data_IF_921771686032
#
_entry.id   IF_921771686032
#
_cell.length_a   1.000
_cell.length_b   1.000
_cell.length_c   1.000
_cell.angle_alpha   90.00
_cell.angle_beta   90.00
_cell.angle_gamma   90.00
#
_symmetry.space_group_name_H-M   'P 1'
#
loop_
_entity.id
_entity.type
_entity.pdbx_description
1 polymer ?
#
# COMPACT_ATOMS: atom_id res chain seq x y z
N UNK A 1 -8.42 6.31 -12.39
CA UNK A 1 -9.63 6.35 -11.04
C UNK A 1 -8.68 6.80 -10.18
N UNK A 2 -9.48 8.06 -9.09
CA UNK A 2 -9.08 8.72 -7.99
C UNK A 2 -8.92 8.27 -6.80
N UNK A 3 -7.70 7.90 -6.05
CA UNK A 3 -7.89 7.43 -4.38
C UNK A 3 -8.39 9.07 -3.92
N UNK A 4 -9.23 8.64 -2.92
CA UNK A 4 -9.56 9.65 -1.31
C UNK A 4 -9.22 8.71 -0.40
N UNK A 5 -8.89 9.74 0.39
CA UNK A 5 -8.38 9.69 1.85
C UNK A 5 -9.51 8.34 2.83
N UNK A 6 -10.85 7.64 1.85
CA UNK A 6 -11.39 6.74 2.92
C UNK A 6 -11.09 5.61 3.04
N UNK A 7 -12.02 4.68 4.04
CA UNK A 7 -11.89 3.42 3.89
C UNK A 7 -12.78 2.59 3.13
N UNK A 8 -13.66 3.10 2.39
CA UNK A 8 -14.42 2.55 1.52
C UNK A 8 -13.70 1.55 0.29
N UNK A 9 -13.87 1.42 -0.40
CA UNK A 9 -13.71 0.43 -1.53
C UNK A 9 -11.98 0.79 -1.96
N UNK A 10 -11.03 -0.17 -1.55
CA UNK A 10 -9.52 0.52 -1.27
C UNK A 10 -9.28 1.91 -1.56
N UNK A 11 -9.94 2.86 -0.64
CA UNK A 11 -9.64 4.24 -1.43
C UNK A 11 -10.30 4.29 -2.07
N UNK A 12 -10.85 4.14 -3.15
CA UNK A 12 -11.28 4.81 -4.36
C UNK A 12 -12.43 5.77 -4.10
N UNK A 13 -12.12 7.21 -4.50
CA UNK A 13 -13.36 8.18 -4.32
C UNK A 13 -14.01 8.08 -5.42
N UNK A 14 -13.46 8.55 -6.84
CA UNK A 14 -14.29 8.86 -8.09
C UNK A 14 -13.48 8.44 -9.10
N UNK A 15 -13.93 8.21 -10.52
CA UNK A 15 -13.17 7.60 -11.68
C UNK A 15 -12.94 9.03 -12.26
N UNK A 16 -12.07 9.44 -12.78
CA UNK A 16 -11.36 10.61 -13.55
C UNK A 16 -10.43 10.19 -14.98
N UNK A 17 -10.42 10.92 -15.98
CA UNK A 17 -10.03 10.72 -16.72
C UNK A 17 -8.88 11.36 -17.38
N UNK A 18 -8.00 11.78 -16.05
CA UNK A 18 -7.30 12.90 -16.54
C UNK A 18 -5.99 12.01 -16.11
N UNK A 19 -4.48 12.36 -17.16
CA UNK A 19 -3.40 11.82 -17.22
C UNK A 19 -3.14 12.80 -16.46
N UNK A 20 -1.82 12.50 -15.83
CA UNK A 20 -1.04 13.38 -14.66
C UNK A 20 -0.30 12.58 -14.30
N UNK A 21 1.26 13.32 -13.71
CA UNK A 21 2.63 12.88 -13.39
C UNK A 21 1.76 11.70 -11.74
N UNK A 22 0.84 11.69 -11.47
CA UNK A 22 0.10 10.79 -9.92
C UNK A 22 -0.50 9.89 -10.42
N UNK A 23 -0.54 9.54 -11.54
CA UNK A 23 -0.88 8.33 -12.41
C UNK A 23 0.56 7.35 -12.39
N UNK A 24 0.09 5.79 -11.35
CA UNK A 24 0.69 4.78 -10.98
C UNK A 24 -0.24 3.42 -11.12
N UNK A 25 0.66 2.37 -11.45
CA UNK A 25 -0.06 0.67 -11.09
C UNK A 25 1.14 0.42 -10.61
N UNK A 26 0.90 -0.99 -10.13
CA UNK A 26 1.54 -1.96 -9.06
C UNK A 26 2.33 -1.55 -8.15
N UNK A 27 1.18 -0.69 -7.83
CA UNK A 27 1.78 0.09 -6.19
C UNK A 27 0.73 -0.31 -4.67
N UNK A 28 2.03 -0.33 -3.82
CA UNK A 28 0.91 0.14 -2.55
C UNK A 28 0.70 1.31 -2.14
N UNK A 29 -0.44 2.00 -2.01
CA UNK A 29 -0.94 2.99 -1.06
C UNK A 29 -0.82 3.26 -0.20
N UNK A 30 -0.84 3.92 0.76
CA UNK A 30 -1.11 4.55 2.04
C UNK A 30 -1.62 5.53 2.55
N UNK A 31 -2.92 5.78 3.62
CA UNK A 31 -3.58 7.02 3.58
C UNK A 31 -3.17 7.24 4.75
N UNK A 32 -2.50 9.16 4.27
CA UNK A 32 -1.52 10.39 5.10
C UNK A 32 -2.70 11.04 5.77
N UNK A 33 -3.63 11.28 5.33
CA UNK A 33 -5.30 11.87 5.56
C UNK A 33 -6.22 11.02 6.34
N UNK A 34 -7.45 11.40 6.30
CA UNK A 34 -8.79 10.65 6.59
C UNK A 34 -8.38 9.08 7.23
N UNK A 35 -8.86 8.13 6.43
CA UNK A 35 -7.85 6.53 7.01
C UNK A 35 -6.96 6.69 7.34
N UNK A 36 -6.24 7.50 8.15
CA UNK A 36 -4.08 7.81 8.17
C UNK A 36 -4.17 5.85 8.58
N UNK A 37 -3.37 5.82 8.01
CA UNK A 37 -2.30 4.46 8.38
C UNK A 37 -2.92 3.22 7.16
N UNK A 38 -4.13 3.08 6.90
CA UNK A 38 -4.28 2.19 5.66
C UNK A 38 -4.05 2.21 4.84
N UNK A 39 -3.52 1.09 4.21
CA UNK A 39 -2.50 0.84 3.15
C UNK A 39 -3.61 -0.28 2.22
N UNK A 40 -3.26 -0.46 0.93
CA UNK A 40 -3.90 -1.06 0.12
C UNK A 40 -2.85 -1.37 -1.48
N UNK A 41 -3.38 -2.20 -2.41
CA UNK A 41 -2.22 -2.61 -3.21
C UNK A 41 -3.38 -2.25 -4.01
N UNK A 42 -2.77 -2.16 -5.64
CA UNK A 42 -3.38 -1.38 -6.58
C UNK A 42 -2.70 -2.13 -8.06
N UNK A 43 -3.21 -3.23 -8.51
CA UNK A 43 -2.59 -3.98 -9.72
C UNK A 43 -3.62 -2.93 -11.03
N UNK A 44 -3.87 -2.39 -10.45
CA UNK A 44 -4.31 -1.25 -11.54
C UNK A 44 -4.15 0.02 -12.01
N UNK A 45 -3.92 0.78 -12.91
CA UNK A 45 -3.98 2.17 -13.07
C UNK A 45 -4.42 3.06 -12.51
N UNK A 46 -3.96 3.94 -11.29
CA UNK A 46 -4.68 4.77 -10.51
C UNK A 46 -4.23 6.33 -10.24
N UNK A 47 -5.04 6.99 -10.39
CA UNK A 47 -4.48 8.73 -9.98
C UNK A 47 -4.15 8.96 -8.04
N UNK A 48 -3.02 8.76 -7.80
CA UNK A 48 -2.69 9.19 -6.73
C UNK A 48 -2.79 10.70 -6.02
N UNK A 49 -3.79 11.06 -5.11
CA UNK A 49 -3.39 12.58 -4.78
C UNK A 49 -3.02 12.86 -3.53
N UNK A 50 -2.36 14.15 -2.92
CA UNK A 50 -1.39 14.75 -1.84
C UNK A 50 -1.63 14.23 -0.79
N UNK A 51 -2.39 13.35 -0.48
CA UNK A 51 -3.26 12.64 0.82
C UNK A 51 -3.02 11.48 1.11
N UNK A 52 -2.46 10.78 -0.06
CA UNK A 52 -1.75 9.56 -0.02
C UNK A 52 -0.33 9.05 -0.48
N UNK A 53 0.53 8.18 0.19
CA UNK A 53 1.95 7.81 -0.27
C UNK A 53 2.09 6.47 -1.16
N UNK A 54 2.63 6.53 -1.89
CA UNK A 54 2.72 5.05 -3.18
C UNK A 54 3.66 4.54 -2.33
N UNK A 55 3.87 3.11 -2.48
CA UNK A 55 5.54 2.45 -2.46
C UNK A 55 5.14 1.58 -3.62
N UNK A 56 6.04 1.46 -4.23
CA UNK A 56 6.74 0.25 -5.17
C UNK A 56 7.68 -0.24 -4.58
N UNK A 57 7.77 -1.96 -4.86
CA UNK A 57 8.90 -2.93 -4.79
C UNK A 57 9.63 -2.91 -5.99
N UNK A 58 10.78 -3.14 -5.90
CA UNK A 58 11.94 -2.84 -6.60
C UNK A 58 11.62 -3.97 -8.05
N UNK A 59 10.72 -5.44 -7.75
CA UNK A 59 10.57 -5.99 -8.39
C UNK A 59 8.90 -6.12 -8.97
N UNK A 60 8.48 -6.55 -9.68
CA UNK A 60 7.14 -6.86 -10.22
C UNK A 60 6.82 -8.06 -9.54
N UNK A 61 5.54 -8.16 -8.50
CA UNK A 61 5.32 -9.50 -8.07
C UNK A 61 3.51 -9.49 -8.14
N UNK A 62 2.44 -10.05 -8.45
CA UNK A 62 1.23 -10.19 -8.68
C UNK A 62 0.34 -10.53 -7.70
N UNK A 63 1.14 -10.85 -6.71
CA UNK A 63 -0.03 -11.20 -5.59
C UNK A 63 0.71 -11.27 -4.30
N UNK A 64 2.27 -11.36 -4.20
CA UNK A 64 2.84 -10.76 -3.10
C UNK A 64 2.81 -9.27 -2.18
N UNK A 65 2.62 -8.38 -3.39
CA UNK A 65 2.43 -6.82 -2.60
C UNK A 65 1.19 -6.77 -2.07
N UNK A 66 -0.31 -7.60 -2.19
CA UNK A 66 -1.56 -7.99 -1.09
C UNK A 66 -0.95 -8.48 0.19
N UNK A 67 -0.20 -8.95 0.22
CA UNK A 67 0.71 -9.85 1.63
C UNK A 67 0.71 -8.83 2.21
N UNK A 68 2.15 -7.66 1.97
CA UNK A 68 2.95 -6.48 2.24
C UNK A 68 2.07 -5.50 2.68
N UNK A 69 0.89 -4.70 1.53
CA UNK A 69 0.22 -4.48 1.82
C UNK A 69 -0.71 -4.71 2.90
N UNK A 70 -1.09 -5.98 3.24
CA UNK A 70 -2.30 -6.15 4.57
C UNK A 70 -0.92 -6.08 6.06
N UNK A 71 0.26 -6.39 5.65
CA UNK A 71 1.25 -5.90 6.98
C UNK A 71 1.37 -4.43 7.14
N UNK A 72 1.52 -3.91 6.45
CA UNK A 72 1.69 -2.44 6.43
C UNK A 72 -0.02 -1.61 7.15
N UNK A 73 -1.26 -2.51 6.77
CA UNK A 73 -2.39 -2.19 7.25
C UNK A 73 -2.38 -2.22 8.78
N UNK A 74 -1.94 -3.57 9.32
CA UNK A 74 -1.91 -3.79 10.74
C UNK A 74 -1.31 -3.04 11.40
N UNK A 75 -0.12 -1.88 10.77
CA UNK A 75 0.41 -1.50 11.66
C UNK A 75 -0.15 0.40 12.33
N UNK A 76 -1.85 0.45 11.06
CA UNK A 76 -2.78 1.42 10.94
C UNK A 76 -3.04 2.06 12.65
N UNK A 77 -3.28 1.29 13.69
CA UNK A 77 -3.35 1.71 15.14
C UNK A 77 -2.37 2.54 15.45
N UNK A 78 -1.05 2.58 15.20
CA UNK A 78 0.03 3.26 15.43
C UNK A 78 0.03 4.89 15.12
N UNK A 79 -1.06 5.02 14.45
CA UNK A 79 -1.04 6.64 13.41
C UNK A 79 -2.75 6.48 13.76
N UNK A 80 -2.71 8.03 13.51
CA UNK A 80 -3.83 9.10 13.43
C UNK A 80 -4.03 10.25 13.13
N UNK A 81 -4.61 11.24 13.25
CA UNK A 81 -5.05 12.22 12.16
C UNK A 81 -3.80 13.39 13.29
N UNK A 82 -3.45 13.20 14.39
CA UNK A 82 -2.29 14.05 14.61
C UNK A 82 -1.26 13.17 14.26
N UNK A 83 -1.32 11.91 14.42
CA UNK A 83 -0.10 11.43 14.29
C UNK A 83 0.10 10.43 12.93
N UNK A 84 0.18 11.58 11.78
CA UNK A 84 -0.07 11.19 10.23
C UNK A 84 1.27 10.06 10.17
N UNK A 85 1.47 9.25 9.26
CA UNK A 85 1.91 8.50 8.47
C UNK A 85 2.37 9.09 6.87
N UNK A 86 3.20 10.00 7.31
CA UNK A 86 4.23 10.68 6.24
C UNK A 86 5.23 9.59 5.88
N UNK A 87 6.17 10.60 4.42
CA UNK A 87 7.00 10.26 4.00
C UNK A 87 7.97 9.57 4.55
N UNK A 88 8.85 10.37 5.90
CA UNK A 88 9.42 10.14 6.66
C UNK A 88 9.38 9.02 7.85
N UNK A 89 8.06 8.96 7.87
CA UNK A 89 7.59 7.63 8.80
C UNK A 89 7.69 6.33 8.09
N UNK A 90 6.96 6.94 7.12
CA UNK A 90 7.01 5.85 6.13
C UNK A 90 8.10 4.66 5.66
N UNK A 91 9.56 5.66 5.43
CA UNK A 91 10.84 5.27 5.25
C UNK A 91 11.24 4.44 6.42
N UNK A 92 10.84 4.94 7.40
CA UNK A 92 11.58 3.80 8.64
C UNK A 92 10.80 3.08 9.59
N UNK A 93 9.42 2.68 8.65
CA UNK A 93 8.25 1.57 9.39
C UNK A 93 9.12 0.42 9.13
N UNK A 94 9.39 -0.50 10.30
CA UNK A 94 9.36 -2.09 9.54
C UNK A 94 8.36 -3.20 10.06
N UNK A 95 8.07 -3.76 9.11
CA UNK A 95 7.01 -4.38 9.09
C UNK A 95 7.57 -6.12 8.81
N UNK A 96 7.09 -7.15 9.85
CA UNK A 96 7.50 -8.48 9.58
C UNK A 96 7.11 -9.28 8.47
N UNK A 97 7.58 -9.42 7.82
CA UNK A 97 7.43 -10.55 6.42
C UNK A 97 8.02 -12.31 6.70
N UNK A 98 7.78 -12.90 6.02
CA UNK A 98 8.38 -14.45 6.16
C UNK A 98 9.75 -14.20 5.42
N UNK A 99 10.40 -15.00 5.51
CA UNK A 99 12.13 -14.65 5.29
C UNK A 99 12.40 -16.55 4.60
N UNK A 100 13.49 -16.42 3.27
CA UNK A 100 13.97 -17.79 3.07
C UNK A 100 15.10 -17.78 3.92
N UNK A 101 15.53 -19.01 4.13
CA UNK A 101 16.67 -19.51 4.61
C UNK A 101 17.71 -18.88 4.10
N UNK A 102 18.10 -17.56 3.23
CA UNK A 102 19.00 -16.86 3.40
C UNK A 102 18.96 -15.37 3.92
N UNK A 103 17.97 -14.78 4.52
CA UNK A 103 17.65 -14.03 5.69
C UNK A 103 16.30 -13.04 4.26
N UNK A 104 16.16 -13.27 2.99
CA UNK A 104 15.38 -12.44 2.29
C UNK A 104 14.03 -12.47 2.13
N UNK A 105 13.21 -11.26 2.15
CA UNK A 105 11.91 -12.06 2.10
C UNK A 105 11.47 -12.68 1.18
N UNK A 106 10.33 -14.41 1.39
CA UNK A 106 9.94 -15.08 0.81
C UNK A 106 8.84 -14.30 -0.11
N UNK A 107 9.22 -13.78 -1.38
CA UNK A 107 8.22 -13.93 -1.95
C UNK A 107 6.85 -14.72 -2.44
N UNK A 108 7.38 -16.10 -3.00
CA UNK A 108 6.76 -16.83 -3.43
C UNK A 108 5.91 -17.49 -2.07
N UNK A 109 6.61 -17.53 -1.23
CA UNK A 109 4.90 -17.68 -0.10
C UNK A 109 4.45 -16.91 0.05
N UNK A 110 4.56 -15.72 -0.18
CA UNK A 110 3.47 -14.72 0.01
C UNK A 110 2.67 -14.50 -0.68
N UNK A 111 2.73 -15.00 -1.85
CA UNK A 111 1.80 -15.04 -3.13
C UNK A 111 0.97 -16.28 -2.65
N UNK A 112 1.66 -17.31 -2.10
CA UNK A 112 1.08 -18.92 -2.12
C UNK A 112 0.22 -18.28 -1.26
N UNK A 113 0.44 -18.04 0.09
CA UNK A 113 -0.51 -17.80 1.05
C UNK A 113 -1.71 -16.86 0.49
N UNK A 114 -1.36 -15.73 -0.03
CA UNK A 114 -2.72 -15.03 -0.41
C UNK A 114 -3.32 -15.74 -1.23
N UNK A 115 -3.48 -16.64 -2.36
CA UNK A 115 -3.74 -16.98 -3.17
C UNK A 115 -4.46 -18.63 -2.41
N UNK A 116 -4.15 -19.30 -0.88
CA UNK A 116 -4.52 -20.15 -0.51
C UNK A 116 -5.48 -19.29 0.29
N UNK A 117 -5.45 -18.47 0.91
CA UNK A 117 -6.59 -17.82 1.56
C UNK A 117 -8.42 -18.02 0.95
#
# INVERSE_FOLDING_TARGET
MNKTSGTSNNGIGYFVGNDNKSKADHVISVNRNGAVGEAFYHPYTALFGNDCRTLVLNEQYEYAPFFIAAMLWKQKDAFSYSRKLGTARLKVLRIMLPVESDGKPDYDYMEQYVLSV
#
